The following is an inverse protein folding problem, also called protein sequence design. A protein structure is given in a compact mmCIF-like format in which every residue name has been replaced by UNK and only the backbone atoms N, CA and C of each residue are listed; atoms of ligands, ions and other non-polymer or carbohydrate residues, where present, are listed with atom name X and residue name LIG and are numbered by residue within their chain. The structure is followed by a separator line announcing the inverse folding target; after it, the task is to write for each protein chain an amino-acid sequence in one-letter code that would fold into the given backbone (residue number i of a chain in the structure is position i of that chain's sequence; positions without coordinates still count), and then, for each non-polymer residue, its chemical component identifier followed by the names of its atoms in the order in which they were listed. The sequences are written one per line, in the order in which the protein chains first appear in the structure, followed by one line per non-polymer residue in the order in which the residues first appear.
data_IF_751858522615
#
_entry.id   IF_751858522615
#
_cell.length_a   1.000
_cell.length_b   1.000
_cell.length_c   1.000
_cell.angle_alpha   90.00
_cell.angle_beta   90.00
_cell.angle_gamma   90.00
#
_symmetry.space_group_name_H-M   'P 1'
#
loop_
_entity.id
_entity.type
_entity.pdbx_description
1 polymer ?
#
# COMPACT_ATOMS: atom_id res chain seq x y z
N UNK A 1 2.44 -19.80 1.60
CA UNK A 1 3.31 -19.81 3.13
C UNK A 1 2.99 -20.92 4.41
N UNK A 2 3.36 -22.00 3.99
CA UNK A 2 3.41 -23.56 4.40
C UNK A 2 4.70 -24.33 4.25
N UNK A 3 5.99 -23.73 4.81
CA UNK A 3 6.98 -24.50 5.04
C UNK A 3 7.81 -24.60 6.19
N UNK A 4 6.95 -23.51 7.23
CA UNK A 4 7.48 -23.52 8.63
C UNK A 4 6.47 -23.55 9.69
N UNK A 5 6.67 -23.97 10.68
CA UNK A 5 5.52 -24.30 11.63
C UNK A 5 5.64 -22.74 12.76
N UNK A 6 6.30 -22.44 12.67
CA UNK A 6 5.81 -20.78 13.02
C UNK A 6 4.67 -20.38 12.35
N UNK A 7 4.25 -20.42 11.35
CA UNK A 7 3.49 -19.87 10.40
C UNK A 7 1.91 -20.38 10.17
N UNK A 8 1.97 -21.18 11.11
CA UNK A 8 0.53 -21.79 11.42
C UNK A 8 -0.56 -20.77 12.26
N UNK A 9 0.07 -20.41 12.78
CA UNK A 9 -1.06 -19.52 14.12
C UNK A 9 -1.25 -17.98 13.11
N UNK A 10 -0.67 -17.76 11.76
CA UNK A 10 -1.30 -17.09 11.20
C UNK A 10 -1.88 -17.64 9.73
N UNK A 11 -2.08 -18.74 9.83
CA UNK A 11 -3.15 -18.68 8.52
C UNK A 11 -4.43 -18.64 7.94
N UNK A 12 -4.70 -17.70 9.22
CA UNK A 12 -6.24 -16.82 8.87
C UNK A 12 -5.28 -15.21 8.34
N UNK A 13 -4.70 -15.76 8.19
CA UNK A 13 -3.74 -13.84 7.33
C UNK A 13 -3.55 -14.17 6.35
N UNK A 14 -3.54 -15.62 5.99
CA UNK A 14 -2.82 -15.63 4.64
C UNK A 14 -3.51 -15.38 3.50
N UNK A 15 -2.46 -15.33 2.21
CA UNK A 15 -3.01 -14.50 0.92
C UNK A 15 -4.42 -14.75 0.61
N UNK A 16 -4.97 -15.92 0.62
CA UNK A 16 -5.95 -16.58 0.15
C UNK A 16 -6.89 -15.95 1.21
N UNK A 17 -6.85 -16.03 2.62
CA UNK A 17 -7.79 -15.83 3.51
C UNK A 17 -8.02 -14.35 3.37
N UNK A 18 -7.19 -13.71 3.25
CA UNK A 18 -7.34 -12.05 3.00
C UNK A 18 -8.51 -11.78 1.87
N UNK A 19 -7.96 -12.27 0.71
CA UNK A 19 -8.37 -12.48 -0.57
C UNK A 19 -9.96 -12.68 -0.51
N UNK A 20 -10.17 -14.04 0.37
CA UNK A 20 -11.73 -13.86 0.71
C UNK A 20 -12.16 -13.34 1.68
N UNK A 21 -11.81 -12.77 2.61
CA UNK A 21 -12.35 -11.85 3.31
C UNK A 21 -12.75 -10.67 2.88
N UNK A 22 -11.88 -10.13 2.09
CA UNK A 22 -11.96 -8.59 1.36
C UNK A 22 -13.52 -8.85 -0.10
N UNK A 23 -12.98 -10.20 -0.81
CA UNK A 23 -13.82 -10.38 -1.53
C UNK A 23 -15.68 -10.42 -0.96
N UNK A 24 -15.86 -11.09 0.12
CA UNK A 24 -16.53 -11.10 0.62
C UNK A 24 -17.37 -9.84 1.22
N UNK A 25 -16.13 -8.84 1.93
CA UNK A 25 -17.07 -7.63 2.19
C UNK A 25 -17.04 -6.30 1.59
N UNK A 26 -16.14 -7.08 -0.09
CA UNK A 26 -16.42 -5.78 -1.51
C UNK A 26 -16.89 -6.55 -2.70
N UNK A 27 -18.23 -7.11 -2.62
CA UNK A 27 -18.97 -8.11 -3.30
C UNK A 27 -18.71 -7.46 -4.40
N UNK A 28 -18.69 -6.25 -4.76
CA UNK A 28 -19.09 -5.36 -5.90
C UNK A 28 -17.71 -5.06 -6.80
N UNK A 29 -16.33 -5.51 -6.24
CA UNK A 29 -15.06 -5.08 -6.51
C UNK A 29 -14.52 -6.70 -7.04
N UNK A 30 -13.34 -6.65 -7.92
CA UNK A 30 -12.48 -7.64 -8.05
C UNK A 30 -11.53 -7.41 -7.02
N UNK A 31 -10.79 -8.71 -6.37
CA UNK A 31 -10.01 -8.62 -5.04
C UNK A 31 -8.68 -9.01 -5.92
N UNK A 32 -7.56 -7.95 -5.98
CA UNK A 32 -5.81 -8.65 -6.76
C UNK A 32 -5.15 -8.80 -5.30
N UNK A 33 -4.85 -9.93 -4.97
CA UNK A 33 -3.77 -10.04 -3.71
C UNK A 33 -2.38 -9.81 -4.51
N UNK A 34 -1.58 -8.66 -4.48
CA UNK A 34 -0.19 -8.71 -5.06
C UNK A 34 0.90 -9.16 -3.38
N UNK A 35 1.34 -10.72 -3.88
CA UNK A 35 2.60 -10.66 -2.96
C UNK A 35 3.86 -10.57 -3.57
N UNK A 36 4.66 -10.38 -2.15
CA UNK A 36 5.77 -9.77 -2.55
C UNK A 36 6.46 -10.73 -3.74
N UNK A 37 7.24 -10.53 -4.57
CA UNK A 37 8.02 -10.48 -5.33
C UNK A 37 9.37 -11.96 -4.76
N UNK A 38 10.04 -11.56 -3.50
CA UNK A 38 10.92 -12.41 -3.23
C UNK A 38 11.08 -12.11 -1.56
N UNK A 39 10.97 -13.11 -0.74
CA UNK A 39 11.22 -13.21 0.88
C UNK A 39 12.78 -13.62 1.12
N UNK A 40 13.41 -12.79 1.17
CA UNK A 40 14.82 -12.86 2.03
C UNK A 40 14.54 -13.66 3.41
N UNK A 41 15.69 -14.36 3.89
CA UNK A 41 15.58 -15.33 4.41
C UNK A 41 14.35 -15.88 5.23
N UNK A 42 12.99 -16.01 4.49
CA UNK A 42 11.70 -16.85 4.44
C UNK A 42 11.40 -15.87 5.47
N UNK A 43 11.44 -14.86 5.82
CA UNK A 43 11.50 -13.66 6.84
C UNK A 43 10.88 -12.36 6.50
N UNK A 44 11.34 -11.79 5.36
CA UNK A 44 11.60 -10.63 5.02
C UNK A 44 10.96 -10.42 3.53
N UNK A 45 9.80 -10.02 3.45
CA UNK A 45 9.58 -9.80 2.39
C UNK A 45 9.65 -8.40 1.37
N UNK A 46 10.07 -9.09 0.22
CA UNK A 46 10.38 -7.88 -0.59
C UNK A 46 9.90 -7.16 -1.83
N UNK A 47 9.55 -6.20 -1.70
CA UNK A 47 8.88 -5.82 -2.86
C UNK A 47 9.21 -5.23 -4.19
N UNK A 48 10.48 -6.14 -4.15
CA UNK A 48 11.59 -5.35 -5.00
C UNK A 48 11.31 -5.21 -7.03
N UNK A 49 10.58 -5.54 -7.18
CA UNK A 49 9.99 -4.91 -8.90
C UNK A 49 9.19 -3.59 -8.57
N UNK A 50 8.71 -3.43 -7.07
CA UNK A 50 8.22 -2.05 -7.02
C UNK A 50 8.72 -1.01 -6.55
N UNK A 51 10.14 -1.22 -5.39
CA UNK A 51 10.39 -0.54 -4.65
C UNK A 51 12.30 -0.97 -4.61
N UNK A 52 13.09 -0.15 -4.60
CA UNK A 52 14.58 -0.88 -4.13
C UNK A 52 14.49 -0.98 -2.88
N UNK A 53 15.60 -2.20 -2.24
CA UNK A 53 15.26 -1.77 -1.09
C UNK A 53 16.52 -2.88 -0.27
N UNK A 54 17.30 -2.26 0.70
CA UNK A 54 18.34 -3.30 1.10
C UNK A 54 18.08 -4.09 1.99
N UNK A 55 19.35 -5.64 2.18
CA UNK A 55 19.53 -6.36 2.45
C UNK A 55 18.05 -6.77 3.37
N UNK A 56 18.04 -5.95 4.08
CA UNK A 56 16.80 -5.85 5.17
C UNK A 56 15.40 -5.97 4.87
N UNK A 57 15.88 -5.32 3.33
CA UNK A 57 13.97 -5.18 2.91
C UNK A 57 13.46 -3.54 3.64
N UNK A 58 14.22 -2.42 3.89
CA UNK A 58 13.82 -1.36 4.28
C UNK A 58 14.00 -0.70 2.63
N UNK A 59 13.01 -0.10 2.57
CA UNK A 59 12.88 0.88 1.08
C UNK A 59 13.45 1.81 1.06
N UNK A 60 14.13 2.32 -0.54
CA UNK A 60 15.15 3.66 -1.06
C UNK A 60 13.90 3.90 -1.76
N UNK A 61 13.11 4.79 -1.20
CA UNK A 61 12.36 5.61 -2.22
C UNK A 61 12.78 6.63 -3.42
N UNK A 62 12.30 6.57 -4.38
CA UNK A 62 12.97 7.29 -5.92
C UNK A 62 11.57 7.85 -6.64
N UNK A 63 12.12 9.30 -7.01
CA UNK A 63 10.52 9.72 -7.98
C UNK A 63 10.42 8.71 -9.62
N UNK A 64 11.43 7.86 -9.86
CA UNK A 64 11.42 7.22 -10.83
C UNK A 64 11.80 5.69 -11.06
N UNK A 65 11.39 4.69 -9.96
CA UNK A 65 11.83 3.59 -9.79
C UNK A 65 10.36 2.90 -10.57
N UNK A 66 9.68 3.47 -11.51
CA UNK A 66 8.56 2.81 -11.99
C UNK A 66 7.81 1.94 -11.77
N UNK A 67 7.33 2.00 -10.64
CA UNK A 67 6.31 0.90 -9.50
C UNK A 67 4.79 1.35 -10.13
N UNK A 68 4.24 2.33 -10.73
CA UNK A 68 3.18 2.74 -11.20
C UNK A 68 2.81 1.72 -12.70
N UNK A 69 4.13 2.01 -13.39
CA UNK A 69 4.56 1.59 -14.77
C UNK A 69 4.20 -0.30 -14.66
N UNK A 70 4.72 -0.96 -13.83
CA UNK A 70 4.87 -1.81 -13.16
C UNK A 70 3.43 -2.28 -12.57
N UNK A 71 2.68 -1.74 -11.63
CA UNK A 71 1.17 -2.34 -11.34
C UNK A 71 0.21 -2.09 -12.78
N UNK A 72 0.35 -0.96 -13.64
CA UNK A 72 -0.19 -0.96 -14.61
C UNK A 72 0.07 -2.16 -15.74
N UNK A 73 0.95 -2.91 -15.44
CA UNK A 73 1.27 -4.32 -16.87
C UNK A 73 0.79 -5.37 -15.81
N UNK A 74 1.30 -5.24 -14.69
CA UNK A 74 0.35 -6.64 -13.74
C UNK A 74 -1.20 -6.83 -13.93
N UNK A 75 -1.22 -5.36 -13.53
CA UNK A 75 -2.86 -5.33 -13.58
C UNK A 75 -3.68 -5.74 -14.49
N UNK A 76 -3.11 -5.13 -15.81
CA UNK A 76 -3.39 -5.54 -17.38
C UNK A 76 -3.21 -6.92 -17.71
N UNK A 77 -1.97 -7.74 -17.21
CA UNK A 77 -1.58 -9.12 -17.73
C UNK A 77 -2.90 -9.92 -16.37
N UNK A 78 -2.82 -9.90 -15.37
CA UNK A 78 -3.69 -10.40 -14.44
C UNK A 78 -4.83 -10.35 -14.86
N UNK A 79 -5.92 -9.50 -15.60
CA UNK A 79 -7.14 -8.86 -15.80
C UNK A 79 -7.75 -9.56 -17.08
N UNK A 80 -6.28 -9.87 -18.08
CA UNK A 80 -6.64 -10.79 -18.98
C UNK A 80 -6.36 -12.52 -18.95
N UNK A 81 -5.41 -12.84 -17.96
CA UNK A 81 -5.05 -13.99 -17.65
C UNK A 81 -6.50 -14.60 -16.78
N UNK A 82 -7.61 -13.70 -16.22
CA UNK A 82 -8.93 -14.06 -15.60
C UNK A 82 -9.61 -14.20 -16.43
N UNK A 83 -9.62 -14.11 -17.91
CA UNK A 83 -10.09 -13.29 -18.94
C UNK A 83 -11.51 -12.27 -18.87
N UNK A 84 -11.40 -11.38 -18.06
CA UNK A 84 -11.82 -9.89 -17.51
C UNK A 84 -11.40 -8.91 -18.81
N UNK A 85 -9.98 -8.79 -19.51
CA UNK A 85 -9.70 -8.03 -20.79
C UNK A 85 -9.46 -8.81 -21.71
N UNK A 86 -9.83 -8.56 -22.64
CA UNK A 86 -8.61 -8.65 -24.15
C UNK A 86 -7.34 -8.38 -24.20
N UNK A 87 -6.11 -9.06 -24.91
CA UNK A 87 -5.28 -8.76 -25.42
C UNK A 87 -5.20 -7.58 -25.97
N UNK A 88 -5.80 -7.08 -26.92
CA UNK A 88 -6.08 -5.55 -27.87
C UNK A 88 -7.01 -4.60 -26.93
N UNK A 89 -7.42 -4.71 -26.07
CA UNK A 89 -8.37 -3.65 -25.23
C UNK A 89 -7.02 -2.71 -24.79
N UNK A 90 -7.46 -1.97 -24.89
CA UNK A 90 -6.77 -0.70 -24.23
C UNK A 90 -6.70 -0.80 -22.64
N UNK A 91 -5.67 -0.62 -21.62
CA UNK A 91 -5.81 -0.12 -20.37
C UNK A 91 -5.44 0.71 -19.70
N UNK A 92 -6.13 1.43 -18.96
CA UNK A 92 -7.80 0.85 -18.39
C UNK A 92 -8.77 1.73 -19.62
N UNK A 93 -9.95 0.30 -19.30
CA UNK A 93 -10.74 1.16 -20.21
C UNK A 93 -11.83 2.12 -19.47
N UNK A 94 -12.16 2.53 -20.58
CA UNK A 94 -13.55 4.31 -20.06
C UNK A 94 -14.23 3.44 -18.65
N UNK A 95 -14.31 4.19 -17.72
CA UNK A 95 -15.09 3.98 -16.69
C UNK A 95 -14.41 2.77 -15.27
N UNK A 96 -12.84 2.59 -15.70
CA UNK A 96 -12.20 1.76 -14.90
C UNK A 96 -11.84 2.60 -13.38
N UNK A 97 -12.17 1.81 -12.38
CA UNK A 97 -11.82 2.35 -11.09
C UNK A 97 -10.81 1.36 -10.21
N UNK A 98 -9.86 1.91 -9.64
CA UNK A 98 -9.00 1.27 -8.97
C UNK A 98 -8.69 1.72 -7.44
N UNK A 99 -8.92 0.58 -6.70
CA UNK A 99 -8.41 1.32 -4.87
C UNK A 99 -7.19 0.93 -4.80
N UNK A 100 -6.18 1.35 -4.41
CA UNK A 100 -4.93 0.85 -3.65
C UNK A 100 -5.03 0.28 -1.92
N UNK A 101 -4.61 -0.72 -2.19
CA UNK A 101 -4.32 -1.03 -0.31
C UNK A 101 -3.02 -1.60 -0.17
N UNK A 102 -2.44 -0.61 0.80
CA UNK A 102 -1.24 -1.29 1.03
C UNK A 102 -1.64 -1.88 2.71
N UNK A 103 -1.23 -2.88 3.18
CA UNK A 103 -0.91 -3.47 4.57
C UNK A 103 0.63 -3.65 4.74
N UNK A 104 0.76 -3.19 6.27
CA UNK A 104 2.18 -3.81 6.68
C UNK A 104 3.35 -3.25 6.06
N UNK A 105 3.78 -4.25 5.63
CA UNK A 105 4.97 -3.99 4.41
C UNK A 105 4.77 -3.71 3.22
N UNK A 106 3.47 -4.02 3.05
CA UNK A 106 2.94 -3.42 1.49
C UNK A 106 2.80 -2.00 1.67
N UNK A 107 2.67 -1.33 2.15
CA UNK A 107 3.06 0.14 2.32
C UNK A 107 3.76 0.96 1.57
N UNK A 108 5.22 0.39 1.72
CA UNK A 108 6.05 0.71 0.93
C UNK A 108 6.40 0.82 -0.34
N UNK A 109 5.39 0.42 -1.01
CA UNK A 109 4.75 0.16 -2.35
C UNK A 109 3.97 1.79 -2.79
N UNK A 110 3.14 1.91 -1.84
CA UNK A 110 2.46 3.18 -1.97
C UNK A 110 3.20 4.19 -1.69
N UNK A 111 4.14 4.14 -1.03
CA UNK A 111 5.10 5.57 -0.83
C UNK A 111 5.54 5.11 -2.02
N UNK A 112 6.54 4.45 -2.62
CA UNK A 112 6.76 4.55 -4.01
C UNK A 112 5.95 5.10 -5.26
N UNK A 113 4.86 4.60 -4.80
CA UNK A 113 3.89 5.22 -6.13
C UNK A 113 3.60 6.59 -5.64
N UNK A 114 3.41 6.91 -4.55
CA UNK A 114 3.39 8.47 -3.98
C UNK A 114 4.78 9.27 -4.31
N UNK A 115 5.87 9.00 -4.14
CA UNK A 115 7.21 9.64 -4.63
C UNK A 115 7.43 9.87 -6.25
N UNK A 116 6.49 8.65 -7.08
CA UNK A 116 6.34 8.69 -8.63
C UNK A 116 5.25 10.07 -9.02
N UNK A 117 4.30 10.30 -8.60
CA UNK A 117 3.21 10.97 -8.75
C UNK A 117 3.33 12.37 -10.21
N UNK A 118 4.51 12.94 -9.59
CA UNK A 118 4.85 13.93 -10.60
C UNK A 118 5.15 13.85 -12.16
N UNK A 119 5.62 12.33 -12.01
CA UNK A 119 6.99 11.93 -13.84
C UNK A 119 5.90 11.28 -14.01
N UNK A 120 4.75 10.19 -13.55
CA UNK A 120 3.56 9.99 -14.22
C UNK A 120 2.20 10.33 -14.68
N UNK A 121 1.95 12.01 -14.09
CA UNK A 121 0.81 12.84 -14.31
C UNK A 121 1.34 13.44 -15.61
N UNK A 122 2.97 13.43 -16.19
CA UNK A 122 3.40 14.59 -17.36
C UNK A 122 3.57 13.16 -18.18
N UNK A 123 3.51 11.72 -17.78
CA UNK A 123 3.44 10.76 -18.61
C UNK A 123 1.79 10.44 -19.62
N UNK A 124 2.15 10.37 -20.85
CA UNK A 124 0.95 10.54 -22.00
C UNK A 124 0.40 8.82 -21.62
N UNK A 125 1.10 7.87 -21.53
CA UNK A 125 0.56 6.58 -21.70
C UNK A 125 -0.24 6.40 -19.62
N UNK A 126 0.31 6.46 -18.86
CA UNK A 126 0.90 6.40 -17.14
C UNK A 126 -0.86 7.22 -16.91
N UNK A 127 -0.78 8.66 -17.46
CA UNK A 127 -1.49 9.50 -16.54
C UNK A 127 -3.27 9.01 -16.70
N UNK A 128 -3.14 8.41 -17.56
CA UNK A 128 -4.94 8.01 -17.65
C UNK A 128 -5.09 6.13 -16.65
N UNK A 129 -4.07 5.84 -16.61
CA UNK A 129 -3.71 4.46 -15.23
C UNK A 129 -3.88 5.43 -13.94
N UNK A 130 -3.42 6.48 -14.06
CA UNK A 130 -2.82 7.12 -12.65
C UNK A 130 -4.69 8.17 -12.55
N UNK A 131 -4.91 8.50 -13.22
CA UNK A 131 -6.86 9.03 -12.89
C UNK A 131 -7.96 8.07 -12.78
N UNK A 132 -7.55 6.70 -12.68
CA UNK A 132 -8.15 5.48 -12.26
C UNK A 132 -8.10 5.31 -11.26
N UNK A 133 -7.17 5.58 -10.20
CA UNK A 133 -6.90 5.55 -8.99
C UNK A 133 -7.63 6.13 -8.27
N UNK A 134 -8.54 5.90 -7.49
CA UNK A 134 -9.23 6.56 -6.85
C UNK A 134 -9.81 6.84 -5.33
N UNK A 135 -8.93 5.97 -4.80
CA UNK A 135 -8.48 5.86 -3.85
C UNK A 135 -7.33 4.94 -3.45
N UNK A 136 -6.41 5.62 -2.21
CA UNK A 136 -5.46 4.88 -1.16
C UNK A 136 -5.71 4.40 0.39
N UNK A 137 -5.63 3.13 0.82
CA UNK A 137 -5.37 3.12 1.82
C UNK A 137 -3.89 2.52 2.60
N UNK A 138 -3.64 3.14 3.20
CA UNK A 138 -2.42 2.81 4.18
C UNK A 138 -2.76 1.94 5.54
N UNK A 139 -2.81 0.59 5.83
CA UNK A 139 -2.99 -0.01 6.63
C UNK A 139 -1.79 -0.60 7.52
N UNK A 140 -1.85 -0.10 9.07
CA UNK A 140 -0.63 0.03 9.59
C UNK A 140 0.66 -0.34 9.02
N UNK A 141 0.74 0.90 8.10
CA UNK A 141 2.67 0.56 7.70
C UNK A 141 3.60 0.36 8.77
N UNK A 142 4.20 -0.52 8.34
CA UNK A 142 5.68 -0.84 9.06
C UNK A 142 7.25 -1.68 8.07
N UNK A 143 8.01 -1.15 8.46
CA UNK A 143 9.16 -2.14 7.68
C UNK A 143 10.36 -1.89 8.96
N UNK A 144 11.35 -2.68 8.63
CA UNK A 144 12.45 -2.68 9.69
C UNK A 144 13.82 -1.58 8.89
N UNK A 145 12.97 -0.54 8.74
CA UNK A 145 14.14 0.90 7.96
C UNK A 145 14.08 1.84 9.35
N UNK A 146 14.85 2.59 9.60
CA UNK A 146 14.93 3.86 10.65
C UNK A 146 13.99 4.69 10.35
N UNK A 147 12.97 4.93 9.40
CA UNK A 147 12.65 6.05 8.61
C UNK A 147 12.26 5.68 7.32
N UNK A 148 11.12 6.53 6.61
CA UNK A 148 10.88 6.58 5.42
C UNK A 148 9.48 5.36 5.61
N UNK A 149 8.80 5.24 6.55
CA UNK A 149 7.44 4.04 6.87
C UNK A 149 6.47 5.11 6.48
N UNK A 150 6.42 6.91 6.34
CA UNK A 150 5.25 7.65 6.04
C UNK A 150 6.06 8.17 5.53
N UNK A 151 5.36 8.76 4.23
CA UNK A 151 6.49 10.21 2.89
C UNK A 151 6.03 11.30 4.14
N UNK A 152 7.22 12.09 4.40
CA UNK A 152 6.84 13.91 4.84
C UNK A 152 7.46 14.90 4.10
N UNK A 153 8.17 14.32 2.62
CA UNK A 153 8.81 15.37 1.62
C UNK A 153 7.94 16.37 1.22
N UNK A 154 7.57 17.18 1.45
CA UNK A 154 6.91 18.59 0.73
C UNK A 154 5.89 18.62 -0.15
N UNK A 155 7.41 18.60 -1.14
CA UNK A 155 6.96 18.64 -2.80
C UNK A 155 5.98 16.98 -2.77
N UNK A 156 6.46 15.97 -2.63
CA UNK A 156 5.51 14.86 -3.10
C UNK A 156 4.22 14.89 -2.02
N UNK A 157 4.39 15.40 -1.06
CA UNK A 157 3.38 15.75 -0.51
C UNK A 157 2.01 16.63 -1.09
N UNK A 158 2.66 17.52 -1.64
CA UNK A 158 1.99 18.72 -2.69
C UNK A 158 1.47 18.11 -3.37
N UNK A 159 2.03 17.40 -4.63
CA UNK A 159 1.55 16.61 -5.91
C UNK A 159 0.51 15.66 -5.40
N UNK A 160 0.85 14.48 -4.34
CA UNK A 160 -0.57 13.77 -3.44
C UNK A 160 -1.65 14.55 -3.05
N UNK A 161 -1.26 15.87 -2.75
CA UNK A 161 -2.76 16.40 -2.33
C UNK A 161 -3.73 16.89 -3.72
N UNK A 162 -3.02 17.53 -4.84
CA UNK A 162 -3.33 17.85 -6.00
C UNK A 162 -4.12 16.75 -6.50
N UNK A 163 -3.73 15.85 -6.63
CA UNK A 163 -3.83 14.50 -7.25
C UNK A 163 -5.73 14.25 -7.18
N UNK A 164 -6.50 14.58 -6.44
CA UNK A 164 -7.82 14.49 -5.73
C UNK A 164 -8.48 12.85 -5.44
N UNK A 165 -7.18 12.16 -5.35
CA UNK A 165 -7.18 10.78 -4.89
C UNK A 165 -7.65 10.98 -3.28
N UNK A 166 -8.88 9.75 -3.06
CA UNK A 166 -9.05 9.59 -1.82
C UNK A 166 -8.07 9.11 -0.73
N UNK A 167 -7.57 9.74 0.52
CA UNK A 167 -6.82 8.85 1.61
C UNK A 167 -6.76 8.47 2.56
N UNK A 168 -6.47 7.66 3.21
CA UNK A 168 -7.10 6.58 4.19
C UNK A 168 -5.95 5.93 5.10
N UNK A 169 -5.64 6.49 5.89
CA UNK A 169 -4.48 5.99 6.91
C UNK A 169 -5.36 5.03 7.62
N UNK A 170 -4.59 4.24 8.28
CA UNK A 170 -5.62 3.50 9.10
C UNK A 170 -4.40 2.78 10.03
N UNK A 171 -4.33 3.32 11.47
CA UNK A 171 -2.83 2.89 12.17
C UNK A 171 -3.54 1.93 13.46
N UNK A 172 -2.23 1.20 14.04
CA UNK A 172 -2.87 0.63 15.44
C UNK A 172 -1.52 1.24 16.22
N UNK A 173 -1.72 1.11 17.72
CA UNK A 173 -0.75 1.66 18.39
C UNK A 173 0.36 0.15 18.26
N UNK A 174 0.24 -0.94 17.89
CA UNK A 174 1.10 -1.62 17.79
C UNK A 174 2.45 -1.11 16.64
N UNK A 175 1.85 -0.38 15.93
CA UNK A 175 3.04 0.78 14.77
C UNK A 175 3.06 1.79 15.53
N UNK A 176 2.32 2.77 15.33
CA UNK A 176 2.46 4.13 15.51
C UNK A 176 2.53 4.42 16.99
N UNK A 177 2.80 3.75 18.34
CA UNK A 177 3.02 3.88 19.83
C UNK A 177 4.40 3.30 20.12
N UNK A 178 4.94 2.53 19.54
CA UNK A 178 6.28 1.31 19.61
C UNK A 178 6.99 2.38 19.79
N UNK A 179 7.65 2.35 21.68
CA UNK A 179 8.47 2.91 21.29
C UNK A 179 10.19 3.24 21.29
N UNK A 180 10.50 1.48 20.63
CA UNK A 180 11.48 1.82 20.28
C UNK A 180 11.67 1.76 18.35
N UNK A 181 10.33 2.34 18.10
CA UNK A 181 10.21 2.80 16.33
C UNK A 181 9.18 3.97 16.47
N UNK A 182 9.82 4.50 17.26
CA UNK A 182 9.24 6.49 18.14
C UNK A 182 9.07 6.50 16.71
N UNK A 183 9.83 6.96 15.32
CA UNK A 183 10.00 7.50 14.21
C UNK A 183 8.78 7.36 13.02
N UNK A 184 8.14 6.16 13.56
CA UNK A 184 6.87 5.56 12.82
C UNK A 184 5.37 6.19 13.05
N UNK A 185 5.56 6.48 14.52
CA UNK A 185 4.81 7.59 15.04
C UNK A 185 4.54 8.83 14.82
N UNK A 186 6.19 9.55 14.82
CA UNK A 186 6.21 10.91 14.15
C UNK A 186 5.94 11.42 12.76
N UNK A 187 6.53 10.20 11.76
CA UNK A 187 6.28 10.54 10.29
C UNK A 187 4.74 9.64 10.01
N UNK A 188 4.09 9.31 10.95
CA UNK A 188 2.32 9.67 10.53
C UNK A 188 2.16 10.76 10.97
N UNK A 189 2.57 11.29 12.15
CA UNK A 189 1.81 12.55 12.68
C UNK A 189 1.52 13.67 11.52
N UNK A 190 3.18 13.51 11.12
CA UNK A 190 3.49 14.47 10.32
C UNK A 190 2.75 14.74 8.84
N UNK A 191 2.66 13.11 8.62
CA UNK A 191 2.05 12.92 6.95
C UNK A 191 0.66 13.85 6.62
N UNK A 192 -0.37 12.96 8.06
CA UNK A 192 -1.37 13.58 8.17
C UNK A 192 -1.32 14.68 8.55
N UNK A 193 -0.53 15.78 9.45
CA UNK A 193 -0.51 16.86 9.33
C UNK A 193 -0.03 17.64 8.06
N UNK A 194 0.53 17.48 7.53
CA UNK A 194 0.85 17.84 6.32
C UNK A 194 -0.66 17.95 4.58
N UNK A 195 -0.72 16.79 4.58
CA UNK A 195 -2.15 16.68 4.24
C UNK A 195 -3.41 17.36 4.12
N UNK A 196 -3.77 17.58 5.39
CA UNK A 196 -4.41 18.09 6.11
C UNK A 196 -4.45 19.71 5.57
N UNK A 197 -3.07 19.69 5.95
CA UNK A 197 -2.66 21.46 5.94
C UNK A 197 -2.96 22.06 4.25
N UNK A 198 -2.58 21.04 3.37
CA UNK A 198 -2.55 20.88 2.11
C UNK A 198 -3.90 20.91 1.35
N UNK A 199 -5.12 20.76 2.14
CA UNK A 199 -6.63 20.40 2.20
C UNK A 199 -6.62 19.16 1.47
N UNK A 200 -6.09 18.19 1.37
CA UNK A 200 -5.95 16.86 0.88
C UNK A 200 -7.44 16.03 2.01
N UNK A 201 -8.15 14.98 0.76
CA UNK A 201 -9.21 14.46 0.74
C UNK A 201 -8.59 13.08 2.24
N UNK A 202 -8.52 13.33 3.12
CA UNK A 202 -7.89 12.45 3.91
C UNK A 202 -8.81 12.00 5.22
N UNK A 203 -8.55 10.34 5.52
CA UNK A 203 -9.50 10.34 6.63
C UNK A 203 -8.24 9.34 7.28
N UNK A 204 -7.93 9.77 8.55
CA UNK A 204 -6.93 9.19 9.63
C UNK A 204 -7.95 8.47 10.79
N UNK A 205 -7.55 7.47 10.87
CA UNK A 205 -8.10 6.37 12.06
C UNK A 205 -7.18 5.75 12.88
N UNK A 206 -7.23 5.88 14.19
CA UNK A 206 -6.12 4.58 15.00
C UNK A 206 -7.32 3.54 15.47
N UNK A 207 -7.42 2.61 15.36
CA UNK A 207 -7.84 1.42 15.73
C UNK A 207 -7.39 1.23 16.72
N UNK A 208 -8.34 0.30 17.87
CA UNK A 208 -7.91 -0.50 19.15
C UNK A 208 -7.12 0.55 20.19
N UNK A 209 -7.44 1.72 20.00
CA UNK A 209 -6.83 2.93 20.76
C UNK A 209 -6.74 2.08 22.58
N UNK A 210 -8.04 1.53 22.84
CA UNK A 210 -8.44 1.02 23.84
C UNK A 210 -7.76 -0.43 24.16
N UNK A 211 -6.74 -0.84 23.84
CA UNK A 211 -6.30 -2.29 23.83
C UNK A 211 -4.58 -1.97 23.98
N UNK A 212 -4.00 -3.06 24.64
CA UNK A 212 -3.14 -2.87 24.64
C UNK A 212 -2.23 -3.23 23.20
N UNK A 213 -1.11 -2.65 22.69
CA UNK A 213 -0.57 -3.06 21.23
C UNK A 213 -0.23 -4.32 21.22
N UNK A 214 -0.31 -4.70 20.13
CA UNK A 214 -0.71 -6.31 20.02
C UNK A 214 -0.45 -6.36 17.99
N UNK A 215 0.66 -7.29 17.64
CA UNK A 215 0.50 -7.96 16.45
C UNK A 215 -0.60 -8.37 15.96
N UNK A 216 -1.86 -8.94 16.89
CA UNK A 216 -2.89 -9.33 16.78
C UNK A 216 -4.02 -8.31 16.01
N UNK A 217 -3.64 -6.88 16.99
CA UNK A 217 -4.19 -5.64 16.27
C UNK A 217 -3.99 -4.73 15.12
N UNK A 218 -2.63 -5.19 14.73
CA UNK A 218 -2.07 -5.11 13.63
C UNK A 218 -2.64 -5.70 12.37
N UNK A 219 -2.83 -7.26 12.49
CA UNK A 219 -3.77 -7.92 11.55
C UNK A 219 -4.95 -7.22 11.21
N UNK A 220 -5.72 -7.23 12.79
CA UNK A 220 -7.08 -7.14 12.66
C UNK A 220 -7.43 -5.86 11.66
N UNK A 221 -6.71 -4.64 11.55
CA UNK A 221 -7.44 -3.30 10.78
C UNK A 221 -7.41 -4.20 9.15
N UNK A 222 -7.56 -5.04 8.69
CA UNK A 222 -7.69 -5.59 7.54
C UNK A 222 -9.21 -6.18 7.55
N UNK A 223 -9.87 -6.43 9.09
CA UNK A 223 -11.49 -6.31 9.02
C UNK A 223 -11.89 -4.98 9.09
N UNK A 224 -11.39 -3.77 9.36
CA UNK A 224 -12.15 -3.11 10.17
C UNK A 224 -12.03 -1.65 9.06
N UNK A 225 -10.69 -1.57 8.26
CA UNK A 225 -10.80 -0.68 7.06
C UNK A 225 -12.10 -0.15 6.26
#
# INVERSE_FOLDING_TARGET
MVQHAEGAQWQNWSFECVALILGRRFPRHHVWVVRASRMYLHKFSSYCNFVQSNLFGAPEHSADHGAVRHLKALLSNGLERAGLRSSASVFPPPGFSLVLVGFSKGCVVLNQIVHELEGVQADSDLAPFLSSITDIYWLDGGHPGGSGTWVTEQRVLEVLAASGIALHAHVTPYEVRDPMRSWVGHEHQRFVRMLEGLGAHLSNTLHFEDEPASIDNHFRVILEF
#
